data_IF_168885623709
#
_entry.id   IF_168885623709
#
_cell.length_a   1.000
_cell.length_b   1.000
_cell.length_c   1.000
_cell.angle_alpha   90.00
_cell.angle_beta   90.00
_cell.angle_gamma   90.00
#
_symmetry.space_group_name_H-M   'P 1'
#
loop_
_entity.id
_entity.type
_entity.pdbx_description
1 polymer ?
#
# COMPACT_ATOMS: atom_id res chain seq x y z
N UNK A 1 -5.16 -4.30 -30.12
CA UNK A 1 -5.45 -3.29 -29.14
C UNK A 1 -6.19 -4.44 -27.44
N UNK A 2 -6.31 -3.35 -26.44
CA UNK A 2 -6.32 -4.12 -25.40
C UNK A 2 -8.02 -4.74 -24.61
N UNK A 3 -8.59 -4.30 -25.75
CA UNK A 3 -10.25 -4.46 -25.28
C UNK A 3 -10.16 -6.42 -26.15
N UNK A 4 -9.32 -6.93 -26.58
CA UNK A 4 -9.67 -8.32 -27.04
C UNK A 4 -9.67 -9.64 -26.14
N UNK A 5 -8.49 -9.14 -25.10
CA UNK A 5 -8.10 -10.83 -24.24
C UNK A 5 -8.47 -10.47 -23.00
N UNK A 6 -8.98 -9.58 -22.10
CA UNK A 6 -9.03 -9.31 -20.34
C UNK A 6 -10.28 -8.52 -20.70
N UNK A 7 -11.29 -8.27 -21.98
CA UNK A 7 -12.65 -7.21 -21.21
C UNK A 7 -12.11 -6.09 -20.45
N UNK A 8 -10.88 -5.34 -20.30
CA UNK A 8 -10.69 -4.04 -19.34
C UNK A 8 -11.11 -3.46 -20.15
N UNK A 9 -11.36 -2.55 -19.85
CA UNK A 9 -11.44 -0.71 -20.63
C UNK A 9 -9.66 -0.48 -20.90
N UNK A 10 -9.56 0.14 -21.86
CA UNK A 10 -8.44 1.04 -22.05
C UNK A 10 -7.59 1.82 -20.76
N UNK A 11 -6.43 1.16 -20.63
CA UNK A 11 -5.81 1.96 -19.36
C UNK A 11 -6.08 1.99 -18.08
N UNK A 12 -7.22 1.17 -18.11
CA UNK A 12 -8.23 0.17 -16.59
C UNK A 12 -6.80 -0.31 -15.84
N UNK A 13 -5.81 -1.51 -16.44
CA UNK A 13 -4.72 -2.25 -15.88
C UNK A 13 -3.71 -1.35 -15.32
N UNK A 14 -3.32 0.10 -16.05
CA UNK A 14 -2.05 0.76 -15.70
C UNK A 14 -2.96 1.05 -14.51
N UNK A 15 -4.07 2.12 -14.87
CA UNK A 15 -4.69 3.13 -13.12
C UNK A 15 -4.36 1.59 -12.58
N UNK A 16 -4.73 0.77 -12.11
CA UNK A 16 -4.76 -0.69 -11.02
C UNK A 16 -3.47 -0.41 -10.34
N UNK A 17 -2.11 -0.40 -11.56
CA UNK A 17 -0.88 -0.61 -11.34
C UNK A 17 -0.09 0.37 -10.29
N UNK A 18 -0.60 1.72 -10.95
CA UNK A 18 -0.30 3.20 -10.26
C UNK A 18 -1.02 3.14 -9.17
N UNK A 19 -2.65 2.85 -9.08
CA UNK A 19 -2.73 2.72 -7.70
C UNK A 19 -1.96 1.47 -6.39
N UNK A 20 -1.43 0.60 -7.38
CA UNK A 20 -1.08 -0.40 -6.32
C UNK A 20 0.44 0.27 -5.92
N UNK A 21 1.29 0.70 -6.45
CA UNK A 21 2.29 1.96 -6.38
C UNK A 21 2.17 2.70 -5.56
N UNK A 22 1.70 3.84 -5.47
CA UNK A 22 0.87 4.82 -4.71
C UNK A 22 0.09 4.25 -2.90
N UNK A 23 -0.28 3.57 -2.78
CA UNK A 23 -1.20 2.71 -1.90
C UNK A 23 -0.61 1.46 -1.14
N UNK A 24 0.42 1.06 -1.80
CA UNK A 24 1.31 -0.32 -1.18
C UNK A 24 1.75 0.36 0.15
N UNK A 25 2.60 1.36 0.64
CA UNK A 25 2.31 1.69 1.92
C UNK A 25 2.03 2.65 2.49
N UNK A 26 0.87 2.80 2.38
CA UNK A 26 -0.25 3.36 2.79
C UNK A 26 -0.47 2.95 4.64
N UNK A 27 0.17 1.93 4.61
CA UNK A 27 -0.53 1.00 6.36
C UNK A 27 0.78 1.86 6.95
N UNK A 28 2.16 2.28 6.29
CA UNK A 28 3.13 3.27 7.04
C UNK A 28 2.75 4.52 7.74
N UNK A 29 1.52 4.42 7.26
CA UNK A 29 0.81 6.59 7.57
C UNK A 29 0.17 5.69 9.35
N UNK A 30 -0.30 4.78 9.82
CA UNK A 30 -0.09 4.73 11.09
C UNK A 30 0.24 5.51 12.05
N UNK A 31 -0.32 5.62 13.25
CA UNK A 31 0.20 6.51 13.99
C UNK A 31 1.15 5.75 15.13
N UNK A 32 1.53 4.81 15.52
CA UNK A 32 2.25 4.01 15.59
C UNK A 32 3.47 3.98 14.98
N UNK A 33 3.75 3.47 13.40
CA UNK A 33 4.58 3.61 12.73
C UNK A 33 5.03 5.21 12.67
N UNK A 34 4.68 5.77 12.69
CA UNK A 34 5.33 7.20 12.17
C UNK A 34 5.64 7.88 13.62
N UNK A 35 5.45 7.34 15.18
CA UNK A 35 6.41 7.44 16.09
C UNK A 35 7.54 6.50 15.98
N UNK A 36 7.26 5.68 15.61
CA UNK A 36 8.53 4.49 15.89
C UNK A 36 9.52 5.38 14.83
N UNK A 37 9.16 5.53 13.70
CA UNK A 37 10.21 6.13 12.45
C UNK A 37 10.90 7.48 13.23
N UNK A 38 10.10 8.24 13.67
CA UNK A 38 10.88 9.37 14.29
C UNK A 38 11.37 9.00 15.42
N UNK A 39 11.59 8.19 16.70
CA UNK A 39 12.32 7.82 17.11
C UNK A 39 13.54 7.35 16.76
N UNK A 40 13.60 6.63 15.59
CA UNK A 40 14.29 6.07 14.79
C UNK A 40 15.41 6.90 14.57
N UNK A 41 15.15 7.85 13.48
CA UNK A 41 15.42 9.03 13.19
C UNK A 41 16.30 10.25 13.74
N UNK A 42 15.96 10.35 14.74
CA UNK A 42 15.93 11.01 16.11
C UNK A 42 17.24 10.29 16.91
N UNK A 43 17.46 9.56 17.05
CA UNK A 43 18.90 8.33 17.19
C UNK A 43 19.66 8.17 16.42
N UNK A 44 19.32 8.26 15.08
CA UNK A 44 20.75 8.45 14.20
C UNK A 44 21.04 9.79 13.77
N UNK A 45 20.19 10.50 14.68
CA UNK A 45 20.84 12.06 14.32
C UNK A 45 20.44 13.06 13.62
N UNK A 46 19.08 12.39 12.56
CA UNK A 46 18.86 13.32 11.62
C UNK A 46 17.06 13.68 12.38
N UNK A 47 16.94 13.54 13.41
CA UNK A 47 16.31 14.90 14.12
C UNK A 47 14.35 14.10 14.18
N UNK A 48 13.56 14.89 14.16
CA UNK A 48 11.94 14.82 13.48
C UNK A 48 11.94 14.91 11.65
N UNK A 49 11.66 14.17 11.00
CA UNK A 49 11.00 14.26 10.07
C UNK A 49 9.99 15.00 9.77
N UNK A 50 9.76 16.17 8.78
CA UNK A 50 9.12 17.20 8.69
C UNK A 50 7.40 16.45 7.79
N UNK A 51 7.89 15.44 7.39
CA UNK A 51 6.73 14.74 6.36
C UNK A 51 6.18 12.99 6.92
N UNK A 52 5.53 12.73 6.82
CA UNK A 52 4.91 11.19 7.18
C UNK A 52 6.20 10.15 6.49
N UNK A 53 6.73 9.39 7.10
CA UNK A 53 7.51 8.55 6.86
C UNK A 53 7.43 7.44 6.39
N UNK A 54 7.43 7.25 5.30
CA UNK A 54 7.41 5.90 4.06
C UNK A 54 8.15 4.99 4.62
N UNK A 55 9.54 5.43 4.30
CA UNK A 55 10.89 4.69 4.59
C UNK A 55 11.69 5.41 5.50
N UNK A 56 12.63 4.70 6.63
CA UNK A 56 13.71 5.31 7.28
C UNK A 56 15.20 5.53 6.80
N UNK A 57 15.74 6.22 6.52
CA UNK A 57 17.41 6.02 6.35
C UNK A 57 18.20 4.77 7.47
N UNK A 58 18.25 3.66 6.40
CA UNK A 58 18.62 2.74 7.25
C UNK A 58 19.67 2.35 6.67
N UNK A 59 20.76 2.29 7.01
CA UNK A 59 22.51 1.46 6.94
C UNK A 59 22.91 0.41 7.19
N UNK A 60 22.35 -1.01 6.79
CA UNK A 60 22.43 -2.26 7.64
C UNK A 60 24.16 -2.33 8.31
N UNK A 61 25.12 -1.77 7.43
CA UNK A 61 26.49 -1.83 7.96
C UNK A 61 26.95 -1.47 8.81
N UNK A 62 25.91 0.45 9.22
CA UNK A 62 26.44 1.60 10.03
C UNK A 62 25.75 0.97 12.03
N UNK A 63 27.04 0.87 12.70
CA UNK A 63 26.76 0.56 14.22
C UNK A 63 25.67 1.14 14.41
N UNK A 64 25.62 2.90 14.58
CA UNK A 64 24.49 3.64 14.98
C UNK A 64 22.89 3.29 14.31
N UNK A 65 23.33 2.30 13.02
CA UNK A 65 21.64 2.30 12.45
C UNK A 65 21.43 0.95 13.74
N UNK A 66 22.08 0.22 13.41
CA UNK A 66 21.77 -1.02 14.53
C UNK A 66 21.86 -0.90 15.98
N UNK A 67 22.26 -0.52 16.26
CA UNK A 67 21.91 0.27 17.74
C UNK A 67 20.36 0.98 18.01
N UNK A 68 20.61 2.19 16.91
CA UNK A 68 18.67 2.74 17.00
C UNK A 68 17.82 1.82 16.66
N UNK A 69 18.03 0.64 15.86
CA UNK A 69 16.88 -0.23 15.66
C UNK A 69 17.13 -0.87 16.57
N UNK A 70 17.65 -1.57 17.25
CA UNK A 70 17.94 -2.50 18.68
C UNK A 70 17.06 -1.33 19.90
N UNK A 71 17.46 -0.43 20.31
CA UNK A 71 17.06 0.69 20.95
C UNK A 71 15.58 1.34 20.65
N UNK A 72 14.97 1.17 19.84
CA UNK A 72 13.88 1.95 19.35
C UNK A 72 12.81 0.56 19.10
N UNK A 73 11.99 0.14 20.82
CA UNK A 73 11.07 -0.84 20.45
C UNK A 73 9.90 -0.79 19.75
N UNK A 74 9.16 -1.63 19.52
CA UNK A 74 7.85 -1.26 19.01
C UNK A 74 7.36 -1.10 17.64
N UNK A 75 8.25 -1.03 17.13
CA UNK A 75 8.46 -1.22 15.15
C UNK A 75 6.40 -2.09 14.94
N UNK A 76 5.64 -1.53 14.17
CA UNK A 76 4.43 -2.46 13.65
C UNK A 76 4.82 -3.74 13.29
N UNK A 77 4.32 -4.81 13.14
CA UNK A 77 4.86 -5.90 12.31
C UNK A 77 4.68 -5.97 11.20
N UNK A 78 3.39 -5.55 10.77
CA UNK A 78 2.59 -5.05 9.59
C UNK A 78 2.33 -3.90 9.16
N UNK A 79 2.23 -3.73 7.65
CA UNK A 79 1.41 -2.46 7.31
C UNK A 79 0.74 -2.75 6.30
N UNK A 80 1.27 -3.68 5.11
CA UNK A 80 0.43 -4.26 3.76
C UNK A 80 -1.09 -4.36 4.45
N UNK A 81 -1.20 -5.28 5.76
CA UNK A 81 -2.83 -5.36 5.68
C UNK A 81 -3.39 -4.35 5.71
N UNK A 82 -2.59 -3.33 6.67
CA UNK A 82 -3.61 -2.13 7.18
C UNK A 82 -3.93 -1.03 6.06
N UNK A 83 -2.70 -1.06 5.02
CA UNK A 83 -3.02 -0.53 4.19
C UNK A 83 -4.31 -0.70 2.88
N UNK A 84 -3.98 -2.24 2.91
CA UNK A 84 -4.97 -2.68 1.99
C UNK A 84 -6.29 -2.55 2.75
N UNK A 85 -6.55 -2.43 3.61
CA UNK A 85 -8.17 -2.27 4.86
C UNK A 85 -7.95 -0.37 4.12
N UNK A 86 -7.15 0.36 4.69
CA UNK A 86 -7.06 1.73 4.93
C UNK A 86 -8.17 2.16 3.12
N UNK A 87 -7.12 1.74 2.07
CA UNK A 87 -7.28 1.71 0.33
C UNK A 87 -8.30 1.03 -0.31
N UNK A 88 -9.16 0.36 0.73
CA UNK A 88 -10.03 -0.68 0.16
C UNK A 88 -11.29 0.02 -0.05
N UNK A 89 -11.87 1.10 -0.57
CA UNK A 89 -13.35 1.97 -0.71
C UNK A 89 -12.14 2.68 -1.63
N UNK A 90 -11.39 3.67 -1.43
CA UNK A 90 -10.62 4.04 -2.26
C UNK A 90 -10.66 3.43 -3.99
N UNK A 91 -9.99 2.18 -3.52
CA UNK A 91 -9.63 1.54 -4.59
C UNK A 91 -11.23 0.90 -5.58
N UNK A 92 -11.54 0.89 -4.68
CA UNK A 92 -13.24 0.68 -5.38
C UNK A 92 -13.85 1.49 -5.95
N UNK A 93 -14.02 2.84 -5.52
CA UNK A 93 -14.34 3.77 -6.29
C UNK A 93 -13.82 4.21 -7.42
N UNK A 94 -11.97 4.12 -7.57
CA UNK A 94 -11.15 4.28 -8.41
C UNK A 94 -11.22 3.60 -9.98
N UNK A 95 -11.55 1.98 -9.41
CA UNK A 95 -11.44 1.05 -10.63
C UNK A 95 -12.85 0.39 -11.30
N UNK A 96 -13.95 1.54 -10.59
CA UNK A 96 -15.96 0.71 -10.78
C UNK A 96 -15.50 -0.95 -10.19
N UNK A 97 -15.28 -0.79 -8.94
CA UNK A 97 -15.31 -2.18 -8.46
C UNK A 97 -16.29 -3.11 -8.78
N UNK A 98 -17.76 -2.00 -8.85
CA UNK A 98 -18.96 -3.17 -9.24
C UNK A 98 -18.61 -3.52 -10.31
N UNK A 99 -18.29 -2.95 -11.28
CA UNK A 99 -17.98 -3.60 -12.85
C UNK A 99 -16.57 -4.76 -12.90
N UNK A 100 -15.65 -4.09 -12.66
CA UNK A 100 -14.43 -5.36 -12.32
C UNK A 100 -13.87 -5.22 -11.06
N UNK A 101 -14.95 -6.03 -10.59
CA UNK A 101 -14.80 -6.70 -8.74
C UNK A 101 -13.10 -7.21 -9.04
N UNK A 102 -13.03 -8.21 -10.06
CA UNK A 102 -11.39 -9.27 -10.04
C UNK A 102 -10.75 -8.31 -9.86
N UNK A 103 -10.33 -7.35 -10.68
CA UNK A 103 -9.30 -5.76 -10.69
C UNK A 103 -9.48 -5.79 -9.36
N UNK A 104 -10.42 -5.17 -8.72
CA UNK A 104 -10.25 -4.04 -8.16
C UNK A 104 -9.65 -4.97 -6.32
N UNK A 105 -10.32 -6.94 -6.27
CA UNK A 105 -9.49 -7.74 -5.54
C UNK A 105 -8.14 -8.25 -5.72
N UNK A 106 -7.29 -8.00 -6.81
CA UNK A 106 -6.51 -8.32 -7.22
C UNK A 106 -5.27 -7.53 -6.84
N UNK A 107 -5.86 -5.98 -6.59
CA UNK A 107 -4.97 -4.29 -6.45
C UNK A 107 -5.14 -4.78 -5.12
N UNK A 108 -6.09 -5.05 -4.33
CA UNK A 108 -6.23 -5.00 -2.55
C UNK A 108 -5.54 -6.31 -2.21
N UNK A 109 -5.40 -7.65 -2.44
CA UNK A 109 -4.37 -8.49 -3.00
C UNK A 109 -3.04 -8.30 -3.36
N UNK A 110 -2.92 -7.95 -4.04
CA UNK A 110 -1.55 -7.48 -4.41
C UNK A 110 -0.50 -6.49 -2.63
N UNK A 111 -1.94 -5.50 -2.98
CA UNK A 111 -0.86 -4.75 -1.31
C UNK A 111 -1.31 -5.80 -0.37
N UNK A 112 -2.20 -6.29 0.20
CA UNK A 112 -2.21 -6.95 1.22
C UNK A 112 -1.06 -7.71 1.40
N UNK A 113 -0.35 -7.94 0.13
CA UNK A 113 0.28 -9.53 0.09
C UNK A 113 1.79 -9.25 -0.25
N UNK A 114 2.52 -7.84 -0.23
CA UNK A 114 3.15 -7.73 -1.25
C UNK A 114 4.65 -7.75 -0.11
N UNK A 115 4.62 -8.39 1.34
CA UNK A 115 5.37 -8.85 2.27
C UNK A 115 5.09 -9.81 2.31
N UNK A 116 3.92 -10.57 2.92
CA UNK A 116 3.67 -11.82 3.25
C UNK A 116 2.50 -12.38 1.80
N UNK A 117 2.73 -13.46 1.60
CA UNK A 117 2.00 -14.34 0.85
C UNK A 117 0.63 -14.99 1.40
N UNK A 118 1.06 -15.29 2.83
CA UNK A 118 -0.34 -15.93 3.24
C UNK A 118 -0.81 -14.90 4.71
N UNK A 119 -0.88 -13.66 4.33
CA UNK A 119 -1.67 -12.55 5.21
C UNK A 119 -2.85 -12.88 4.93
N UNK A 120 -3.88 -12.68 5.72
CA UNK A 120 -5.58 -13.04 6.07
C UNK A 120 -6.04 -11.97 6.65
N UNK A 121 -5.13 -11.40 7.63
CA UNK A 121 -6.04 -10.26 8.38
C UNK A 121 -4.77 -9.08 9.08
N UNK A 122 -5.46 -7.74 9.53
CA UNK A 122 -4.41 -7.27 10.02
C UNK A 122 -5.05 -6.58 11.27
N UNK A 123 -4.18 -5.79 11.53
CA UNK A 123 -4.14 -5.30 12.75
C UNK A 123 -5.35 -4.06 12.93
N UNK A 124 -5.36 -3.46 13.78
CA UNK A 124 -6.51 -2.71 14.12
C UNK A 124 -5.43 -1.29 13.93
N UNK A 125 -5.48 -0.41 13.08
CA UNK A 125 -5.29 0.77 13.30
C UNK A 125 -5.97 2.05 12.88
N UNK A 126 -4.89 2.84 13.48
CA UNK A 126 -5.64 4.31 12.63
C UNK A 126 -4.20 5.21 12.16
N UNK A 127 -4.83 6.01 11.17
CA UNK A 127 -4.10 6.50 10.02
C UNK A 127 -3.31 8.17 10.85
N UNK A 128 -2.47 8.52 10.33
CA UNK A 128 -1.95 10.17 10.90
C UNK A 128 -3.18 10.50 10.72
N UNK A 129 -3.29 12.10 11.10
CA UNK A 129 -4.40 13.52 10.36
C UNK A 129 -4.18 13.55 9.40
N UNK A 130 -2.90 13.61 8.63
CA UNK A 130 -2.32 14.06 7.20
C UNK A 130 -2.48 13.16 6.63
N UNK A 131 -2.52 11.76 6.43
CA UNK A 131 -2.89 10.74 5.98
C UNK A 131 -3.34 11.08 4.58
N UNK A 132 -4.93 11.80 4.39
CA UNK A 132 -5.34 12.13 3.48
C UNK A 132 -4.86 12.60 2.87
N UNK A 133 -4.01 13.69 3.03
CA UNK A 133 -3.34 14.80 2.48
C UNK A 133 -2.51 14.30 1.59
N UNK A 134 -1.26 13.32 2.24
CA UNK A 134 0.21 12.83 1.90
C UNK A 134 -0.61 11.78 0.39
N UNK A 135 -1.83 10.94 0.58
CA UNK A 135 -2.21 9.95 0.09
C UNK A 135 -2.89 10.62 -1.39
N UNK A 136 -3.20 12.20 -1.31
CA UNK A 136 -3.60 13.10 -2.14
C UNK A 136 -2.25 13.40 -2.90
N UNK A 137 -1.87 13.77 -2.37
CA UNK A 137 -0.49 14.22 -3.15
C UNK A 137 0.16 13.13 -4.01
N UNK A 138 0.45 11.61 -3.06
CA UNK A 138 0.95 10.49 -3.90
C UNK A 138 -0.02 9.77 -5.04
N UNK A 139 -1.50 10.45 -4.65
CA UNK A 139 -2.10 9.90 -6.49
C UNK A 139 -2.13 10.75 -7.05
N UNK A 140 -2.21 11.75 -7.13
CA UNK A 140 -1.64 13.53 -8.89
C UNK A 140 -0.77 13.16 -8.56
N UNK A 141 0.56 12.56 -8.27
CA UNK A 141 1.62 12.36 -8.70
C UNK A 141 1.73 11.08 -9.51
N UNK A 142 1.13 9.94 -9.30
CA UNK A 142 1.16 9.00 -10.08
C UNK A 142 -0.35 8.86 -11.24
N UNK A 143 -1.02 9.87 -10.70
CA UNK A 143 -2.09 10.01 -12.23
C UNK A 143 -2.42 11.25 -12.75
N UNK A 144 -3.53 11.74 -12.82
CA UNK A 144 -3.97 12.72 -12.61
C UNK A 144 -4.30 13.74 -11.65
N UNK A 145 -4.53 15.03 -11.69
CA UNK A 145 -3.87 16.14 -10.56
C UNK A 145 -5.82 15.84 -9.85
N UNK A 146 -6.46 14.91 -10.56
CA UNK A 146 -7.76 14.49 -10.37
C UNK A 146 -7.92 13.48 -9.23
N UNK A 147 -7.22 12.54 -9.28
CA UNK A 147 -6.88 11.29 -9.02
C UNK A 147 -6.65 11.86 -7.11
N UNK A 148 -5.99 12.86 -6.77
CA UNK A 148 -6.14 13.01 -5.47
C UNK A 148 -7.47 13.43 -4.59
N UNK A 149 -8.81 13.99 -5.50
CA UNK A 149 -10.21 13.48 -5.10
C UNK A 149 -10.41 12.23 -4.42
N UNK A 150 -9.69 11.01 -4.47
CA UNK A 150 -9.99 9.55 -4.12
C UNK A 150 -9.49 9.59 -3.05
N UNK A 151 -8.30 10.31 -2.33
CA UNK A 151 -8.09 10.28 -1.16
C UNK A 151 -9.13 10.12 0.09
N UNK A 152 -10.38 10.97 -0.31
CA UNK A 152 -11.51 11.33 0.45
C UNK A 152 -12.20 10.12 1.29
N UNK A 153 -12.19 9.12 0.26
CA UNK A 153 -12.33 7.38 0.68
C UNK A 153 -11.46 6.77 1.56
N UNK A 154 -10.56 6.94 1.95
CA UNK A 154 -9.43 6.06 2.42
C UNK A 154 -10.60 6.06 3.90
N UNK A 155 -9.98 5.12 4.77
CA UNK A 155 -10.22 4.66 5.88
C UNK A 155 -9.68 5.20 7.18
N UNK A 156 -9.71 6.35 7.83
CA UNK A 156 -8.55 6.99 8.83
C UNK A 156 -8.35 6.04 9.56
N UNK A 157 -9.24 4.98 10.01
CA UNK A 157 -9.33 3.48 11.25
C UNK A 157 -10.00 2.49 11.32
N UNK A 158 -9.87 1.46 11.90
CA UNK A 158 -10.19 0.19 11.68
C UNK A 158 -10.02 -0.70 12.77
N UNK A 159 -10.72 -1.09 13.79
CA UNK A 159 -10.58 -1.80 15.00
C UNK A 159 -11.02 -3.52 14.80
N UNK A 160 -11.51 -3.86 13.65
CA UNK A 160 -11.26 -5.20 13.91
C UNK A 160 -11.11 -5.50 12.10
N UNK A 161 -10.26 -5.43 11.48
CA UNK A 161 -9.96 -5.19 10.26
C UNK A 161 -10.11 -6.84 9.63
N UNK A 162 -11.58 -6.92 8.51
CA UNK A 162 -11.20 -8.58 7.75
C UNK A 162 -10.93 -8.33 6.26
N UNK A 163 -9.87 -8.87 5.93
CA UNK A 163 -9.02 -8.59 4.93
C UNK A 163 -9.81 -9.74 3.69
N UNK A 164 -10.17 -10.95 4.52
CA UNK A 164 -10.54 -12.14 3.90
C UNK A 164 -11.66 -11.70 2.37
N UNK A 165 -12.69 -10.89 2.78
CA UNK A 165 -13.90 -10.83 2.12
C UNK A 165 -13.19 -10.30 0.87
N UNK A 166 -12.34 -9.27 1.01
CA UNK A 166 -11.60 -8.36 -0.24
C UNK A 166 -10.41 -9.02 -0.81
N UNK A 167 -10.16 -9.77 -0.72
CA UNK A 167 -8.86 -11.15 -0.64
C UNK A 167 -9.33 -11.21 -2.23
N UNK A 168 -8.28 -12.01 -3.15
CA UNK A 168 -8.94 -12.68 -4.35
C UNK A 168 -8.91 -14.04 -3.57
N UNK A 169 -10.36 -14.26 -4.38
CA UNK A 169 -10.38 -16.36 -4.01
C UNK A 169 -9.84 -17.00 -4.93
N UNK A 170 -9.57 -18.32 -5.02
CA UNK A 170 -9.15 -19.09 -5.22
C UNK A 170 -9.70 -19.82 -6.67
N UNK A 171 -9.91 -19.79 -7.95
CA UNK A 171 -10.75 -20.77 -8.81
C UNK A 171 -11.51 -21.99 -8.18
N UNK A 172 -12.62 -22.25 -8.54
CA UNK A 172 -13.59 -21.49 -9.16
C UNK A 172 -14.65 -19.98 -9.09
N UNK A 173 -13.93 -19.82 -7.54
CA UNK A 173 -15.12 -18.58 -7.17
C UNK A 173 -14.39 -17.61 -7.71
N UNK A 174 -13.65 -17.59 -8.14
CA UNK A 174 -12.90 -15.99 -9.14
C UNK A 174 -11.99 -16.67 -10.41
N UNK A 175 -12.23 -15.66 -10.97
CA UNK A 175 -11.27 -16.22 -12.68
C UNK A 175 -9.86 -16.16 -12.57
N UNK A 176 -9.75 -16.66 -13.95
CA UNK A 176 -8.05 -17.05 -14.03
C UNK A 176 -7.50 -15.55 -14.54
N UNK A 177 -9.12 -14.68 -15.43
CA UNK A 177 -8.36 -13.53 -15.49
C UNK A 177 -7.95 -12.70 -14.11
N UNK A 178 -8.67 -12.36 -13.46
CA UNK A 178 -8.26 -12.10 -12.10
C UNK A 178 -6.91 -12.18 -11.23
N UNK A 179 -6.56 -13.72 -11.85
CA UNK A 179 -5.42 -14.07 -11.09
C UNK A 179 -4.17 -13.79 -11.71
N UNK A 180 -4.43 -13.40 -13.37
CA UNK A 180 -3.27 -13.32 -14.29
C UNK A 180 -3.24 -11.51 -13.93
N UNK A 181 -4.13 -10.49 -13.56
CA UNK A 181 -4.32 -9.09 -13.42
C UNK A 181 -3.48 -9.07 -12.09
N UNK A 182 -3.70 -10.16 -11.01
CA UNK A 182 -2.79 -9.80 -9.90
C UNK A 182 -1.42 -10.35 -9.90
N UNK A 183 -0.72 -11.22 -10.50
CA UNK A 183 0.34 -11.68 -11.17
C UNK A 183 1.32 -10.59 -11.94
N UNK A 184 0.53 -9.70 -12.43
CA UNK A 184 1.02 -8.38 -13.28
C UNK A 184 1.07 -7.40 -12.48
N UNK A 185 0.05 -7.17 -11.58
CA UNK A 185 0.15 -5.98 -10.55
C UNK A 185 1.50 -6.35 -9.49
N UNK A 186 1.36 -7.78 -9.00
CA UNK A 186 2.12 -8.28 -7.67
C UNK A 186 3.97 -8.39 -8.93
N UNK A 187 4.20 -8.31 -9.98
CA UNK A 187 5.54 -8.60 -10.55
C UNK A 187 5.63 -6.81 -11.26
N UNK A 188 4.78 -5.84 -11.50
CA UNK A 188 5.44 -4.37 -11.21
C UNK A 188 5.64 -3.94 -9.77
N UNK A 189 4.68 -3.88 -9.28
CA UNK A 189 4.93 -3.63 -7.90
C UNK A 189 6.32 -3.78 -6.90
N UNK A 190 6.28 -5.44 -7.17
CA UNK A 190 7.91 -5.89 -6.85
C UNK A 190 9.17 -5.06 -7.57
N UNK A 191 8.98 -4.76 -8.51
CA UNK A 191 10.35 -4.40 -9.77
C UNK A 191 10.54 -2.96 -8.87
N UNK A 192 9.04 -2.11 -9.32
CA UNK A 192 9.23 -0.57 -8.27
C UNK A 192 9.56 -0.50 -7.31
N UNK A 193 8.85 -1.17 -6.00
CA UNK A 193 9.61 -1.29 -4.37
C UNK A 193 10.97 -1.81 -4.30
N UNK A 194 11.47 -2.49 -4.96
CA UNK A 194 12.75 -2.98 -4.87
C UNK A 194 13.74 -1.73 -5.49
N UNK A 195 13.42 -1.59 -6.86
CA UNK A 195 14.73 -0.42 -7.47
C UNK A 195 14.31 0.74 -6.73
N UNK A 196 13.26 1.16 -5.80
CA UNK A 196 13.10 2.61 -4.64
C UNK A 196 14.02 2.03 -3.86
N UNK A 197 14.46 0.98 -3.49
CA UNK A 197 15.35 0.73 -2.46
C UNK A 197 16.92 1.06 -2.61
N UNK A 198 17.43 0.74 -4.23
CA UNK A 198 18.55 0.38 -4.82
C UNK A 198 19.30 2.35 -5.39
N UNK A 199 18.67 3.51 -5.71
CA UNK A 199 18.13 4.62 -6.39
C UNK A 199 18.09 5.58 -5.24
N UNK A 200 18.65 5.28 -4.21
CA UNK A 200 18.58 6.37 -2.78
C UNK A 200 20.26 6.06 -2.56
#
# INVERSE_FOLDING_TARGET
TQDGAWHLPAMLLERAARLALALHVVGKLEERWQRWAARYQKRIGEGHPPFLVAHTHWEPYNSLHCEARRAVRGKPRTHAGEGAIASARLIWEALDGRSHRGLYRAVVTAIARHHSPSLREANPYRLHPQAQAAVAEALAAVGDASWGEWARWLIPEHEAPNLEKRLLSPPPDESWVAWLLYFTIVRILRLCDWLSQEEE
#
